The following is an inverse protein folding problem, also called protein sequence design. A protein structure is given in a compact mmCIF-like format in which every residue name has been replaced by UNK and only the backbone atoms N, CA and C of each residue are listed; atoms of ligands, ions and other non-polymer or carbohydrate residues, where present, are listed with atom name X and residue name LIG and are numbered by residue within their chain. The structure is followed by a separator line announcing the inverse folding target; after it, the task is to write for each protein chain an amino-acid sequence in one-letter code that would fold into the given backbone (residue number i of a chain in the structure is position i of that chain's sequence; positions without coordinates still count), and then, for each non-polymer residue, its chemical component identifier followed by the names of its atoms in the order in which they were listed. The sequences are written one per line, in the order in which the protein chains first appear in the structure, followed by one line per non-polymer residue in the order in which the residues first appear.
data_IF_945110345134
#
_entry.id   IF_945110345134
#
_cell.length_a   1.000
_cell.length_b   1.000
_cell.length_c   1.000
_cell.angle_alpha   90.00
_cell.angle_beta   90.00
_cell.angle_gamma   90.00
#
_symmetry.space_group_name_H-M   'P 1'
#
loop_
_entity.id
_entity.type
_entity.pdbx_description
1 polymer ?
#
# COMPACT_ATOMS: atom_id res chain seq x y z
N UNK A 1 20.63 8.85 3.69
CA UNK A 1 19.91 7.87 2.93
C UNK A 1 18.59 8.64 2.30
N UNK A 2 18.17 8.40 1.25
CA UNK A 2 17.10 8.79 0.49
C UNK A 2 15.77 8.35 1.32
N UNK A 3 15.18 8.97 1.61
CA UNK A 3 13.68 8.08 1.87
C UNK A 3 12.83 7.82 1.05
N UNK A 4 12.45 8.63 -0.38
CA UNK A 4 11.99 8.23 -1.58
C UNK A 4 12.87 7.02 -2.25
N UNK A 5 11.87 6.16 -3.25
CA UNK A 5 12.58 5.31 -3.45
C UNK A 5 13.25 6.20 -4.99
N UNK A 6 14.23 5.26 -5.73
CA UNK A 6 14.42 5.49 -7.09
C UNK A 6 13.39 5.43 -8.18
N UNK A 7 13.66 6.37 -9.37
CA UNK A 7 12.64 6.31 -10.16
C UNK A 7 12.19 5.17 -10.77
N UNK A 8 13.25 4.42 -10.85
CA UNK A 8 13.22 3.11 -11.57
C UNK A 8 12.34 2.00 -10.94
N UNK A 9 12.11 2.50 -9.17
CA UNK A 9 11.45 1.24 -8.73
C UNK A 9 9.72 1.78 -8.75
N UNK A 10 9.58 3.01 -9.20
CA UNK A 10 7.98 3.61 -9.43
C UNK A 10 7.46 3.20 -10.35
N UNK A 11 8.46 2.94 -11.81
CA UNK A 11 8.06 2.61 -12.91
C UNK A 11 7.99 1.76 -13.42
N UNK A 12 7.87 0.38 -11.81
CA UNK A 12 7.80 -1.32 -12.29
C UNK A 12 6.50 -1.55 -12.89
N UNK A 13 6.53 -1.91 -14.18
CA UNK A 13 4.90 -2.11 -14.46
C UNK A 13 3.63 -3.06 -13.63
N UNK A 14 4.26 -3.99 -12.28
CA UNK A 14 3.05 -4.16 -11.65
C UNK A 14 3.03 -3.14 -10.65
N UNK A 15 3.70 -2.33 -10.28
CA UNK A 15 3.04 -1.38 -9.32
C UNK A 15 2.47 -0.01 -10.09
N UNK A 16 2.85 0.18 -11.44
CA UNK A 16 1.98 0.44 -11.83
C UNK A 16 0.72 0.39 -12.22
N UNK A 17 0.81 -1.14 -12.78
CA UNK A 17 -0.71 -1.89 -13.23
C UNK A 17 -1.48 -2.12 -11.67
N UNK A 18 -0.93 -2.37 -10.55
CA UNK A 18 -1.54 -2.37 -9.40
C UNK A 18 -1.95 -0.91 -9.06
N UNK A 19 -1.71 0.41 -9.12
CA UNK A 19 -2.19 1.23 -8.88
C UNK A 19 -3.24 2.05 -9.57
N UNK A 20 -2.77 2.08 -11.04
CA UNK A 20 -4.14 1.45 -11.87
C UNK A 20 -5.49 0.96 -11.97
N UNK A 21 -5.07 -0.61 -11.01
CA UNK A 21 -6.33 -0.89 -10.72
C UNK A 21 -7.03 -0.60 -9.13
N UNK A 22 -6.16 0.33 -8.37
CA UNK A 22 -6.69 0.64 -7.60
C UNK A 22 -7.08 2.18 -8.04
N UNK A 23 -7.00 2.70 -8.56
CA UNK A 23 -7.57 4.22 -9.12
C UNK A 23 -8.85 3.85 -9.58
N UNK A 24 -9.00 2.92 -10.96
CA UNK A 24 -10.20 2.14 -11.33
C UNK A 24 -11.24 1.55 -9.86
N UNK A 25 -10.60 0.86 -9.29
CA UNK A 25 -11.57 0.57 -8.32
C UNK A 25 -12.06 2.12 -7.40
N UNK A 26 -11.35 2.99 -7.25
CA UNK A 26 -11.46 4.59 -6.45
C UNK A 26 -12.75 5.54 -7.63
N UNK A 27 -12.37 5.30 -8.74
CA UNK A 27 -13.01 6.03 -9.58
C UNK A 27 -14.42 5.15 -9.66
N UNK A 28 -15.23 3.35 -9.67
CA UNK A 28 -15.88 2.97 -9.71
C UNK A 28 -17.14 2.94 -8.30
N UNK A 29 -15.93 2.98 -7.47
CA UNK A 29 -16.28 3.22 -6.02
C UNK A 29 -17.40 4.58 -5.81
N UNK A 30 -16.53 5.63 -6.31
CA UNK A 30 -17.51 6.66 -6.50
C UNK A 30 -18.39 6.75 -7.13
N UNK A 31 -19.00 5.95 -7.87
CA UNK A 31 -19.98 6.19 -8.96
C UNK A 31 -20.65 5.45 -8.64
N UNK A 32 -20.77 3.59 -8.19
CA UNK A 32 -21.82 3.15 -7.59
C UNK A 32 -21.63 2.80 -6.02
N UNK A 33 -20.92 3.54 -5.41
CA UNK A 33 -21.47 3.76 -3.98
C UNK A 33 -21.17 5.60 -3.44
N UNK A 34 -21.85 6.54 -4.32
CA UNK A 34 -21.92 7.94 -3.94
C UNK A 34 -22.11 8.58 -2.67
N UNK A 35 -20.86 8.69 -2.04
CA UNK A 35 -20.34 9.28 -0.99
C UNK A 35 -19.98 10.91 -0.73
N UNK A 36 -20.64 11.90 -0.40
CA UNK A 36 -20.80 13.46 -0.44
C UNK A 36 -19.17 13.88 -0.02
N UNK A 37 -18.44 13.29 0.35
CA UNK A 37 -16.75 13.74 0.21
C UNK A 37 -16.02 12.59 -0.37
N UNK A 38 -16.50 11.88 -1.31
CA UNK A 38 -15.67 10.67 -2.20
C UNK A 38 -16.14 11.33 -3.90
N UNK A 39 -15.22 11.72 -4.31
CA UNK A 39 -15.37 12.16 -6.00
C UNK A 39 -13.93 11.43 -6.28
N UNK A 40 -14.16 11.25 -8.10
CA UNK A 40 -12.88 11.32 -9.12
C UNK A 40 -11.65 11.87 -8.58
N UNK A 41 -11.69 13.26 -8.49
CA UNK A 41 -10.36 14.30 -8.01
C UNK A 41 -9.56 13.65 -6.60
N UNK A 42 -10.17 13.70 -5.91
CA UNK A 42 -9.90 13.18 -4.46
C UNK A 42 -9.27 12.07 -4.58
N UNK A 43 -10.17 11.11 -5.42
CA UNK A 43 -9.61 9.67 -5.42
C UNK A 43 -8.48 9.54 -5.78
N UNK A 44 -8.00 10.44 -7.25
CA UNK A 44 -6.79 10.46 -8.06
C UNK A 44 -5.54 10.87 -7.14
N UNK A 45 -6.00 12.42 -6.36
CA UNK A 45 -5.03 12.86 -5.50
C UNK A 45 -4.21 12.05 -4.35
N UNK A 46 -5.09 11.50 -3.89
CA UNK A 46 -4.57 10.67 -2.16
C UNK A 46 -4.27 9.36 -2.67
N UNK A 47 -4.38 8.91 -4.10
CA UNK A 47 -3.82 7.69 -4.38
C UNK A 47 -2.52 7.81 -5.37
N UNK A 48 -2.28 9.08 -5.44
CA UNK A 48 -0.86 9.41 -6.90
C UNK A 48 -0.10 9.80 -5.44
N UNK A 49 -0.87 10.30 -3.68
CA UNK A 49 0.28 10.28 -2.53
C UNK A 49 0.49 9.31 -2.15
N UNK A 50 -0.06 8.58 -1.92
CA UNK A 50 -0.05 6.94 -0.76
C UNK A 50 0.84 5.98 -2.04
N UNK A 51 1.15 6.13 -3.31
CA UNK A 51 1.56 5.68 -4.20
C UNK A 51 3.40 6.09 -4.16
N UNK A 52 3.25 7.51 -3.57
CA UNK A 52 4.80 7.90 -3.34
C UNK A 52 5.01 7.56 -2.15
N UNK A 53 4.37 7.99 -1.35
CA UNK A 53 4.96 7.68 0.06
C UNK A 53 4.59 6.45 0.68
N UNK A 54 3.15 5.30 0.35
CA UNK A 54 3.08 4.36 1.48
C UNK A 54 4.22 3.58 2.00
N UNK A 55 4.69 2.98 0.60
CA UNK A 55 6.01 1.84 0.77
C UNK A 55 7.14 2.48 1.50
N UNK A 56 6.99 3.94 1.22
CA UNK A 56 8.56 4.54 1.94
C UNK A 56 8.32 4.65 3.30
N UNK A 57 7.03 5.52 4.15
CA UNK A 57 6.73 5.25 5.31
C UNK A 57 6.48 3.76 6.00
N UNK A 58 5.87 3.28 5.60
CA UNK A 58 5.85 1.93 6.27
C UNK A 58 7.40 1.27 6.27
N UNK A 59 8.45 1.62 5.45
CA UNK A 59 10.09 1.09 5.67
C UNK A 59 10.27 1.54 6.48
N UNK A 60 10.24 2.86 6.87
CA UNK A 60 10.84 3.77 7.75
C UNK A 60 10.62 2.76 9.41
N UNK A 61 9.54 2.21 9.51
CA UNK A 61 8.97 1.34 10.99
C UNK A 61 9.52 0.95 10.62
N UNK A 62 9.64 -0.51 9.80
CA UNK A 62 9.90 -1.85 9.60
C UNK A 62 11.50 -1.86 9.63
N UNK A 63 12.28 -1.02 9.20
CA UNK A 63 13.85 -0.92 9.12
C UNK A 63 14.07 -0.20 10.54
N UNK A 64 13.35 0.32 11.23
CA UNK A 64 13.73 1.31 12.41
C UNK A 64 14.35 2.32 12.29
N UNK A 65 14.10 3.02 10.94
CA UNK A 65 14.99 4.61 10.74
C UNK A 65 14.39 5.26 10.78
N UNK A 66 14.84 5.50 12.38
CA UNK A 66 14.24 6.64 13.24
C UNK A 66 14.29 8.01 13.16
N UNK A 67 15.83 8.05 12.63
CA UNK A 67 15.65 9.53 12.02
C UNK A 67 14.90 10.02 11.13
N UNK A 68 13.96 9.36 10.26
CA UNK A 68 13.26 9.74 9.04
C UNK A 68 11.68 9.30 9.53
N UNK A 69 11.46 8.67 10.94
CA UNK A 69 10.28 8.96 12.03
C UNK A 69 9.44 10.01 11.17
N UNK A 70 9.73 11.38 11.76
CA UNK A 70 8.95 12.77 11.69
C UNK A 70 8.39 13.25 10.16
N UNK A 71 9.34 12.47 9.16
CA UNK A 71 8.81 12.78 7.89
C UNK A 71 8.48 11.94 7.44
N UNK A 72 7.96 10.57 7.99
CA UNK A 72 7.31 9.12 7.57
C UNK A 72 5.92 9.61 8.13
N UNK A 73 5.96 10.34 9.70
CA UNK A 73 4.52 10.41 9.94
C UNK A 73 4.02 11.17 8.90
N UNK A 74 4.70 12.53 8.67
CA UNK A 74 3.91 13.93 8.32
C UNK A 74 3.44 13.53 6.62
N UNK A 75 4.39 12.33 5.91
CA UNK A 75 3.94 12.04 4.61
C UNK A 75 3.02 10.78 4.88
N UNK A 76 2.51 10.31 5.67
CA UNK A 76 1.33 9.53 5.88
C UNK A 76 0.09 10.20 6.82
N UNK A 77 0.61 11.16 7.24
CA UNK A 77 -0.56 12.12 7.84
C UNK A 77 -0.96 13.12 6.75
N UNK A 78 0.06 13.63 5.53
CA UNK A 78 -0.71 14.53 4.58
C UNK A 78 -1.27 13.13 3.17
N UNK A 79 -1.00 12.29 3.62
CA UNK A 79 -1.50 11.33 2.06
C UNK A 79 -2.77 10.88 2.52
N UNK A 80 -2.79 10.73 4.03
CA UNK A 80 -4.10 9.96 4.41
C UNK A 80 -5.24 10.92 4.40
N UNK A 81 -4.96 11.94 5.35
CA UNK A 81 -5.50 13.17 5.67
C UNK A 81 -5.67 14.72 5.27
N UNK A 82 -4.66 15.01 4.85
CA UNK A 82 -3.91 16.18 4.95
C UNK A 82 -4.74 16.91 3.36
N UNK A 83 -4.13 16.21 2.26
CA UNK A 83 -4.52 16.12 0.89
C UNK A 83 -6.02 16.39 1.09
N UNK A 84 -6.30 15.70 1.41
CA UNK A 84 -8.27 15.56 1.43
C UNK A 84 -8.72 16.32 2.39
N UNK A 85 -8.20 17.04 3.33
CA UNK A 85 -8.29 18.59 4.27
C UNK A 85 -8.18 19.57 3.43
N UNK A 86 -7.18 19.72 2.50
CA UNK A 86 -6.64 20.59 1.81
C UNK A 86 -7.81 20.78 0.47
N UNK A 87 -8.37 20.01 -0.02
CA UNK A 87 -9.13 19.71 -0.98
C UNK A 87 -10.24 20.01 -0.44
N UNK A 88 -11.23 19.66 0.22
CA UNK A 88 -12.40 19.63 0.61
C UNK A 88 -12.85 21.39 1.43
N UNK A 89 -11.42 21.68 2.12
CA UNK A 89 -11.42 22.61 2.48
C UNK A 89 -11.65 24.21 1.94
N UNK A 90 -10.99 23.86 0.05
CA UNK A 90 -11.20 24.80 -0.78
C UNK A 90 -13.07 24.73 -1.81
N UNK A 91 -13.25 23.38 -1.69
CA UNK A 91 -14.19 22.31 -2.69
C UNK A 91 -15.58 22.85 -1.62
N UNK A 92 -15.78 22.14 -0.28
CA UNK A 92 -16.68 22.22 0.24
C UNK A 92 -16.49 21.88 1.99
N UNK A 93 -16.55 22.93 2.81
CA UNK A 93 -15.81 23.09 4.33
C UNK A 93 -16.93 22.18 5.39
N UNK A 94 -18.44 22.39 4.29
CA UNK A 94 -19.30 21.48 5.53
C UNK A 94 -19.27 20.19 5.37
N UNK A 95 -18.81 19.42 3.84
CA UNK A 95 -18.68 18.07 3.90
C UNK A 95 -17.11 17.22 4.65
N UNK A 96 -16.26 18.83 4.57
CA UNK A 96 -14.89 18.66 5.34
C UNK A 96 -15.82 17.88 7.00
N UNK A 97 -16.11 18.84 7.48
CA UNK A 97 -16.29 18.62 8.83
C UNK A 97 -16.93 17.20 8.91
N UNK A 98 -18.19 17.07 8.36
CA UNK A 98 -19.06 15.40 8.40
C UNK A 98 -18.55 14.69 8.36
N UNK A 99 -17.43 14.87 7.29
CA UNK A 99 -16.92 13.33 6.77
C UNK A 99 -15.09 12.92 7.04
N UNK A 100 -14.44 14.43 7.81
CA UNK A 100 -12.98 13.71 7.72
C UNK A 100 -12.75 12.65 9.10
N UNK A 101 -13.53 12.47 9.73
CA UNK A 101 -13.06 11.90 10.71
C UNK A 101 -13.78 10.17 10.24
N UNK A 102 -14.39 10.02 9.40
CA UNK A 102 -15.01 8.80 8.43
C UNK A 102 -13.33 8.07 7.40
N UNK A 103 -13.14 9.62 6.94
CA UNK A 103 -12.13 9.08 5.96
C UNK A 103 -10.72 8.89 6.45
N UNK A 104 -10.35 9.57 7.58
CA UNK A 104 -9.01 9.02 7.88
C UNK A 104 -8.82 7.60 7.90
N UNK A 105 -10.16 6.57 9.20
CA UNK A 105 -9.12 5.45 9.50
C UNK A 105 -9.36 4.49 8.05
N UNK A 106 -10.37 4.63 6.65
CA UNK A 106 -10.38 4.41 5.74
C UNK A 106 -9.14 4.26 4.85
N UNK A 107 -8.98 5.94 4.99
CA UNK A 107 -7.35 6.26 4.36
C UNK A 107 -6.69 5.51 4.23
N UNK A 108 -6.08 5.45 6.16
CA UNK A 108 -5.21 4.64 6.67
C UNK A 108 -4.74 2.95 6.45
N UNK A 109 -6.19 2.28 6.33
CA UNK A 109 -6.06 1.41 5.94
C UNK A 109 -5.70 1.03 4.72
N UNK A 110 -6.33 1.48 3.54
CA UNK A 110 -5.59 1.43 2.31
C UNK A 110 -4.31 1.58 2.21
N UNK A 111 -3.67 3.03 3.04
CA UNK A 111 -2.27 3.67 2.68
C UNK A 111 -1.96 2.17 3.59
N UNK A 112 -1.98 1.46 4.69
CA UNK A 112 -1.45 0.53 4.98
C UNK A 112 -1.14 -0.93 3.80
N UNK A 113 -2.49 -1.15 3.57
CA UNK A 113 -2.88 -2.35 2.56
C UNK A 113 -1.74 -2.08 1.39
N UNK A 114 -1.63 -0.91 0.79
CA UNK A 114 -1.08 0.16 -0.22
C UNK A 114 0.38 -0.62 0.00
N UNK A 115 1.32 0.06 1.10
CA UNK A 115 2.49 0.26 1.67
C UNK A 115 3.00 -1.44 1.42
N UNK A 116 2.16 -1.93 2.15
CA UNK A 116 2.62 -3.53 2.51
C UNK A 116 2.99 -4.04 0.61
N UNK A 117 1.92 -3.88 0.01
CA UNK A 117 1.92 -4.46 -1.75
C UNK A 117 2.85 -3.86 -2.41
N UNK A 118 3.59 -2.55 -2.33
CA UNK A 118 4.73 -1.77 -2.54
C UNK A 118 5.64 -1.95 -2.38
N UNK A 119 5.60 -2.16 -1.12
CA UNK A 119 6.64 -2.09 -0.15
C UNK A 119 7.65 -3.72 -0.87
N UNK A 120 6.88 -4.75 -1.53
CA UNK A 120 7.93 -5.61 -2.45
C UNK A 120 8.81 -4.47 -3.81
N UNK A 121 9.93 -5.10 -3.81
CA UNK A 121 11.00 -4.85 -4.64
C UNK A 121 11.22 -5.64 -6.17
N UNK A 122 10.72 -6.85 -5.52
CA UNK A 122 11.07 -7.58 -7.13
C UNK A 122 10.00 -7.77 -8.12
N UNK A 123 10.47 -8.21 -9.31
CA UNK A 123 9.64 -9.21 -10.43
C UNK A 123 8.23 -9.72 -10.27
N UNK A 124 7.09 -9.92 -10.56
CA UNK A 124 6.14 -10.91 -9.95
C UNK A 124 6.68 -11.96 -10.90
N UNK A 125 6.99 -12.40 -11.90
CA UNK A 125 8.32 -13.52 -11.81
C UNK A 125 8.57 -14.47 -10.90
N UNK A 126 9.73 -13.41 -10.44
CA UNK A 126 11.12 -13.64 -8.97
C UNK A 126 9.74 -13.93 -7.87
N UNK A 127 8.57 -13.36 -7.83
CA UNK A 127 7.63 -13.81 -6.77
C UNK A 127 7.24 -15.01 -6.90
N UNK A 128 6.56 -15.40 -7.95
CA UNK A 128 5.79 -16.54 -8.17
C UNK A 128 6.82 -18.01 -8.30
N UNK A 129 7.99 -17.53 -8.78
CA UNK A 129 8.86 -18.55 -8.44
C UNK A 129 9.79 -18.69 -7.57
N UNK A 130 9.81 -17.35 -6.35
CA UNK A 130 10.37 -17.75 -5.26
C UNK A 130 8.71 -18.48 -4.20
N UNK A 131 7.76 -18.60 -4.33
CA UNK A 131 7.08 -18.87 -3.71
C UNK A 131 6.71 -20.45 -4.49
N UNK A 132 6.70 -20.95 -5.61
CA UNK A 132 6.93 -22.30 -6.06
C UNK A 132 8.02 -22.83 -5.69
N UNK A 133 9.31 -22.51 -5.13
CA UNK A 133 10.57 -22.68 -4.59
C UNK A 133 9.98 -23.30 -2.99
N UNK A 134 9.58 -22.58 -2.05
CA UNK A 134 8.75 -22.42 -0.96
C UNK A 134 8.14 -23.53 -0.71
N UNK A 135 7.12 -24.03 -1.66
CA UNK A 135 6.14 -24.98 -1.60
C UNK A 135 7.00 -26.31 -1.87
N UNK A 136 7.44 -26.44 -3.00
CA UNK A 136 8.50 -27.42 -3.43
C UNK A 136 9.57 -28.05 -2.04
N UNK A 137 9.89 -27.33 -1.06
CA UNK A 137 10.96 -27.49 -0.38
C UNK A 137 9.86 -27.75 1.18
N UNK A 138 8.76 -27.38 1.35
CA UNK A 138 8.24 -28.30 2.01
C UNK A 138 7.43 -28.95 1.86
N UNK A 139 7.23 -29.73 0.51
CA UNK A 139 6.94 -30.79 -0.05
C UNK A 139 8.56 -31.96 0.63
N UNK A 140 9.11 -31.59 -0.29
CA UNK A 140 10.67 -32.78 0.08
C UNK A 140 10.81 -32.57 1.72
N UNK A 141 11.11 -31.15 2.30
CA UNK A 141 10.77 -31.53 3.69
C UNK A 141 9.85 -31.98 4.42
N UNK A 142 8.37 -32.47 4.50
CA UNK A 142 7.72 -34.11 4.73
C UNK A 142 7.88 -34.82 4.55
N UNK A 143 8.30 -35.70 3.24
CA UNK A 143 8.92 -36.70 2.81
C UNK A 143 9.94 -37.46 3.56
N UNK A 144 11.00 -36.24 3.63
CA UNK A 144 12.45 -36.81 4.12
C UNK A 144 12.22 -36.96 5.79
N UNK A 145 10.96 -36.52 6.39
CA UNK A 145 10.76 -36.93 8.25
C UNK A 145 9.71 -38.14 7.42
N UNK A 146 8.95 -38.10 6.82
CA UNK A 146 8.14 -39.78 6.79
C UNK A 146 9.33 -40.73 6.70
N UNK A 147 9.96 -40.93 5.83
CA UNK A 147 11.11 -41.80 5.53
C UNK A 147 11.71 -41.88 6.65
N UNK A 148 12.11 -41.11 7.91
CA UNK A 148 13.12 -41.07 8.85
C UNK A 148 12.19 -41.78 9.92
N UNK A 149 10.96 -41.96 10.08
CA UNK A 149 9.93 -42.44 11.21
C UNK A 149 9.86 -43.90 10.62
N UNK A 150 9.70 -44.27 9.68
CA UNK A 150 9.57 -45.86 9.12
C UNK A 150 10.69 -46.74 9.08
N UNK A 151 11.56 -45.87 8.92
CA UNK A 151 13.07 -47.00 9.47
C UNK A 151 13.38 -46.74 10.95
N UNK A 152 13.01 -46.29 11.51
CA UNK A 152 13.26 -46.62 13.22
C UNK A 152 11.78 -47.42 13.93
N UNK A 153 10.66 -48.09 12.99
CA UNK A 153 9.85 -49.09 13.41
C UNK A 153 10.64 -50.44 13.52
#
# INVERSE_FOLDING_TARGET
MSFFYAPLEYVRPWKLASLAVGIALLVLGSIYTPAPDWDVAISLIMAVCTYFTAPCSLRVVLEHKWRQFPLALLCTWFSVDGCYAIYWYFKDPAVLHLMRAANAPASLALYGMCGVIWLYRGSLVSLVRQAGAVVSRRGAGQLRRSIKFEVHS
#
